data_IF_202808274556
#
_entry.id   IF_202808274556
#
_cell.length_a   1.000
_cell.length_b   1.000
_cell.length_c   1.000
_cell.angle_alpha   90.00
_cell.angle_beta   90.00
_cell.angle_gamma   90.00
#
_symmetry.space_group_name_H-M   'P 1'
#
loop_
_entity.id
_entity.type
_entity.pdbx_description
1 polymer ?
#
# COMPACT_ATOMS: atom_id res chain seq x y z
N UNK A 1 -14.08 10.32 -11.16
CA UNK A 1 -13.51 8.66 -11.28
C UNK A 1 -12.93 7.66 -9.89
N UNK A 2 -13.07 7.18 -9.47
CA UNK A 2 -11.77 6.87 -8.63
C UNK A 2 -11.51 5.44 -8.72
N UNK A 3 -9.71 5.88 -8.60
CA UNK A 3 -9.17 4.78 -9.10
C UNK A 3 -8.61 4.03 -7.46
N UNK A 4 -8.60 2.93 -7.81
CA UNK A 4 -8.28 1.99 -6.56
C UNK A 4 -6.63 0.89 -6.71
N UNK A 5 -6.09 1.22 -6.14
CA UNK A 5 -4.73 0.19 -6.03
C UNK A 5 -4.54 -0.46 -5.17
N UNK A 6 -4.46 -1.57 -5.66
CA UNK A 6 -4.00 -2.70 -4.77
C UNK A 6 -2.77 -3.01 -4.47
N UNK A 7 -1.92 -2.74 -3.52
CA UNK A 7 -0.65 -2.78 -3.43
C UNK A 7 -0.37 -4.16 -2.24
N UNK A 8 0.27 -5.12 -3.05
CA UNK A 8 0.44 -6.33 -2.24
C UNK A 8 1.85 -5.95 -1.60
N UNK A 9 2.61 -6.24 -0.87
CA UNK A 9 3.82 -6.55 -0.15
C UNK A 9 4.35 -7.55 0.40
N UNK A 10 5.66 -8.13 0.30
CA UNK A 10 6.33 -8.86 0.77
C UNK A 10 7.71 -8.40 1.41
N UNK A 11 7.50 -8.80 3.05
CA UNK A 11 8.63 -8.65 3.59
C UNK A 11 9.84 -9.12 3.58
N UNK A 12 11.14 -8.59 3.60
CA UNK A 12 12.21 -9.52 3.98
C UNK A 12 12.52 -10.46 5.41
N UNK A 13 12.95 -10.98 5.15
CA UNK A 13 13.40 -12.38 6.78
C UNK A 13 13.92 -11.21 7.50
N UNK A 14 12.82 -10.42 8.49
CA UNK A 14 13.53 -10.05 9.61
C UNK A 14 12.94 -10.39 11.23
N UNK A 15 14.71 -10.65 11.92
CA UNK A 15 14.47 -9.93 13.51
C UNK A 15 13.59 -9.51 14.15
N UNK A 16 13.38 -10.32 15.18
CA UNK A 16 11.65 -9.43 16.20
C UNK A 16 12.20 -8.08 16.34
N UNK A 17 13.37 -7.31 16.72
CA UNK A 17 13.88 -6.17 16.51
C UNK A 17 13.43 -4.90 15.03
N UNK A 18 14.24 -5.83 13.96
CA UNK A 18 13.92 -5.36 12.90
C UNK A 18 12.37 -5.33 12.66
N UNK A 19 11.77 -6.31 13.06
CA UNK A 19 9.79 -5.83 12.79
C UNK A 19 9.43 -4.85 13.80
N UNK A 20 9.81 -4.56 14.94
CA UNK A 20 9.65 -3.76 15.67
C UNK A 20 10.10 -2.26 14.79
N UNK A 21 11.05 -2.08 14.45
CA UNK A 21 11.70 -0.31 14.06
C UNK A 21 10.70 -0.58 12.71
N UNK A 22 10.33 -1.27 12.00
CA UNK A 22 9.76 -1.33 10.81
C UNK A 22 8.34 -0.89 11.06
N UNK A 23 7.59 -1.27 12.35
CA UNK A 23 6.19 -1.16 12.48
C UNK A 23 6.51 0.77 12.98
N UNK A 24 7.12 0.89 13.63
CA UNK A 24 7.15 2.32 14.06
C UNK A 24 7.35 3.48 12.93
N UNK A 25 8.50 3.22 12.21
CA UNK A 25 8.84 3.69 10.94
C UNK A 25 7.58 3.95 10.66
N UNK A 26 6.55 2.38 10.16
CA UNK A 26 5.27 2.63 9.09
C UNK A 26 4.21 3.60 9.82
N UNK A 27 3.76 3.35 11.13
CA UNK A 27 3.40 4.55 11.90
C UNK A 27 3.32 6.09 11.83
N UNK A 28 4.75 6.08 12.07
CA UNK A 28 5.53 7.90 11.45
C UNK A 28 5.20 8.14 10.15
N UNK A 29 5.67 7.68 9.38
CA UNK A 29 5.26 8.01 8.03
C UNK A 29 3.86 7.92 7.50
N UNK A 30 2.90 6.83 8.01
CA UNK A 30 1.61 6.90 7.80
C UNK A 30 0.95 8.12 8.09
N UNK A 31 1.58 8.94 9.45
CA UNK A 31 0.86 10.44 10.06
C UNK A 31 1.20 11.87 9.21
N UNK A 32 2.29 11.72 8.74
CA UNK A 32 3.32 12.66 8.35
C UNK A 32 4.03 12.57 6.50
N UNK A 33 4.27 11.78 6.07
CA UNK A 33 4.46 11.69 4.91
C UNK A 33 3.44 10.96 3.79
N UNK A 34 1.87 11.16 4.37
CA UNK A 34 1.07 10.25 3.38
C UNK A 34 0.15 11.27 2.98
N UNK A 35 0.13 11.86 1.03
CA UNK A 35 -0.23 12.52 0.70
C UNK A 35 -2.11 12.56 0.73
N UNK A 36 -2.80 14.30 0.86
CA UNK A 36 -3.79 14.29 1.58
C UNK A 36 -5.23 13.35 0.21
N UNK A 37 -4.14 13.60 -0.80
CA UNK A 37 -4.99 12.57 -2.48
C UNK A 37 -5.24 11.37 -1.94
N UNK A 38 -4.74 10.81 -1.55
CA UNK A 38 -4.49 9.75 -1.31
C UNK A 38 -5.42 9.10 -0.22
N UNK A 39 -6.44 8.06 -0.17
CA UNK A 39 -7.26 7.64 0.92
C UNK A 39 -6.93 6.37 0.83
N UNK A 40 -6.00 6.18 2.25
CA UNK A 40 -6.24 4.38 2.75
C UNK A 40 -7.84 4.07 3.11
N UNK A 41 -8.15 3.38 2.35
CA UNK A 41 -9.47 2.43 2.80
C UNK A 41 -8.76 1.63 3.37
N UNK A 42 -7.67 0.60 3.45
CA UNK A 42 -7.52 -0.66 4.34
C UNK A 42 -5.85 -0.71 4.31
N UNK A 43 -5.66 -0.95 4.95
CA UNK A 43 -4.47 -2.15 5.40
C UNK A 43 -5.01 -3.80 5.76
N UNK A 44 -4.34 -4.18 4.86
CA UNK A 44 -4.70 -5.88 5.15
C UNK A 44 -3.51 -6.36 5.55
N UNK A 45 -3.39 -7.22 6.47
CA UNK A 45 -2.57 -7.86 7.40
C UNK A 45 -2.30 -9.31 6.63
N UNK A 46 -3.08 -10.18 5.93
CA UNK A 46 -2.88 -11.30 5.55
C UNK A 46 -3.31 -11.04 4.14
N UNK A 47 -2.75 -11.54 3.19
CA UNK A 47 -3.08 -12.22 1.80
C UNK A 47 -3.54 -13.69 1.43
N UNK A 48 -3.78 -13.62 2.40
CA UNK A 48 -4.11 -15.68 2.16
C UNK A 48 -4.76 -16.12 0.60
N UNK A 49 -4.54 -17.79 0.39
CA UNK A 49 -4.21 -17.78 -0.96
C UNK A 49 -3.27 -17.25 -2.10
N UNK A 50 -2.33 -16.38 -1.63
CA UNK A 50 -1.13 -15.80 -2.63
C UNK A 50 0.69 -16.04 -1.26
N UNK A 51 1.23 -15.71 -2.26
CA UNK A 51 2.88 -15.61 -2.02
C UNK A 51 2.67 -14.23 -1.11
N UNK A 52 2.05 -13.39 -0.88
CA UNK A 52 2.28 -11.91 -0.42
C UNK A 52 1.51 -12.26 1.08
N UNK A 53 2.53 -11.36 1.75
CA UNK A 53 2.42 -10.93 3.23
C UNK A 53 0.72 -10.68 3.78
N UNK A 54 0.74 -9.38 2.95
CA UNK A 54 -0.30 -8.76 3.21
C UNK A 54 -0.52 -7.52 1.98
N UNK A 55 -1.83 -6.74 1.84
CA UNK A 55 -1.98 -5.71 0.91
C UNK A 55 -2.42 -4.41 1.53
N UNK A 56 -2.03 -3.35 0.74
CA UNK A 56 -2.82 -2.02 1.41
C UNK A 56 -3.78 -1.80 -0.13
N UNK A 57 -5.38 -0.79 0.28
CA UNK A 57 -5.56 -0.29 -0.76
C UNK A 57 -5.99 1.08 -0.44
N UNK A 58 -5.69 1.34 -1.29
CA UNK A 58 -5.43 2.85 -1.25
C UNK A 58 -6.78 3.64 -2.79
N UNK A 59 -7.47 4.24 -2.56
CA UNK A 59 -8.28 5.02 -3.33
C UNK A 59 -7.97 6.25 -4.09
N UNK A 60 -8.05 6.74 -5.12
CA UNK A 60 -7.91 8.71 -5.33
C UNK A 60 -8.53 8.78 -6.29
N UNK A 61 -9.15 9.71 -6.51
CA UNK A 61 -9.84 10.71 -7.73
C UNK A 61 -8.58 10.99 -8.74
N UNK A 62 -7.47 10.88 -8.58
CA UNK A 62 -6.14 11.54 -8.96
C UNK A 62 -5.10 10.54 -9.51
N UNK A 63 -4.57 9.43 -10.24
CA UNK A 63 -4.03 8.76 -10.25
C UNK A 63 -3.03 8.79 -10.45
N UNK A 64 -2.37 10.60 -10.75
CA UNK A 64 -1.14 10.94 -10.84
C UNK A 64 -0.36 11.27 -10.06
N UNK A 65 -1.08 11.26 -8.42
CA UNK A 65 -1.08 11.70 -7.02
C UNK A 65 -0.53 10.60 -6.52
N UNK A 66 -0.74 8.99 -7.28
CA UNK A 66 -0.13 7.63 -6.63
C UNK A 66 1.06 7.93 -7.43
N UNK A 67 1.32 7.99 -8.60
CA UNK A 67 2.31 7.35 -9.19
C UNK A 67 3.99 8.29 -8.96
N UNK A 68 3.39 9.68 -8.56
CA UNK A 68 4.27 10.70 -7.63
C UNK A 68 4.69 10.27 -6.16
N UNK A 69 3.89 9.56 -5.49
CA UNK A 69 4.16 9.40 -4.24
C UNK A 69 4.64 8.40 -4.47
N UNK A 70 4.21 6.98 -4.91
CA UNK A 70 4.82 5.45 -5.23
C UNK A 70 6.38 5.09 -4.75
N UNK A 71 7.46 5.93 -6.06
CA UNK A 71 8.50 5.75 -5.85
C UNK A 71 9.13 6.14 -4.68
N UNK A 72 8.87 7.15 -3.88
CA UNK A 72 9.33 7.68 -2.86
C UNK A 72 8.74 7.09 -1.58
N UNK A 73 7.86 6.33 -0.77
CA UNK A 73 7.14 5.17 -0.37
C UNK A 73 8.07 3.98 -0.77
N UNK A 74 8.27 3.72 -2.18
CA UNK A 74 9.03 2.49 -2.28
C UNK A 74 10.96 2.50 -2.07
N UNK A 75 11.03 3.89 -1.99
CA UNK A 75 12.51 3.74 -1.08
C UNK A 75 12.67 3.80 -0.26
N UNK A 76 11.67 4.52 0.83
CA UNK A 76 11.75 4.42 2.10
C UNK A 76 11.77 2.72 2.63
N UNK A 77 10.71 2.47 2.43
CA UNK A 77 10.78 0.83 2.59
C UNK A 77 11.26 -0.29 2.25
N UNK A 78 12.02 -0.07 1.16
CA UNK A 78 12.95 -1.04 0.69
C UNK A 78 13.88 -2.03 1.76
N UNK A 79 14.09 -0.97 2.80
CA UNK A 79 15.24 -2.31 4.21
C UNK A 79 14.40 -3.29 4.52
N UNK A 80 12.57 -3.16 4.33
CA UNK A 80 12.46 -4.22 5.09
C UNK A 80 11.16 -4.81 4.38
N UNK A 81 11.03 -3.81 3.25
CA UNK A 81 10.20 -4.93 1.86
C UNK A 81 11.12 -5.24 0.71
N UNK A 82 10.50 -6.72 0.63
CA UNK A 82 11.44 -7.58 -0.24
C UNK A 82 11.16 -7.39 -1.89
N UNK A 83 9.51 -7.35 -1.70
CA UNK A 83 8.89 -7.06 -3.10
C UNK A 83 7.81 -6.42 -2.85
N UNK A 84 7.03 -5.93 -4.18
CA UNK A 84 5.38 -5.32 -4.25
C UNK A 84 4.92 -5.51 -5.63
N UNK A 85 3.60 -5.75 -5.44
CA UNK A 85 2.62 -6.19 -6.78
C UNK A 85 1.55 -5.23 -6.90
N UNK A 86 1.15 -4.17 -7.76
CA UNK A 86 0.40 -3.07 -7.70
C UNK A 86 -0.59 -3.47 -8.43
N UNK A 87 -1.92 -3.80 -8.31
CA UNK A 87 -3.11 -4.04 -9.23
C UNK A 87 -3.57 -2.46 -9.31
N UNK A 88 -3.95 -1.58 -10.66
CA UNK A 88 -4.90 -0.66 -10.66
C UNK A 88 -5.99 -0.94 -11.25
N UNK A 89 -7.20 -0.46 -10.87
CA UNK A 89 -8.44 -0.88 -11.22
C UNK A 89 -9.14 0.66 -11.30
N UNK A 90 -10.48 0.94 -11.72
CA UNK A 90 -11.31 1.87 -11.67
C UNK A 90 -12.23 1.63 -11.15
N UNK A 91 -12.96 1.90 -9.36
CA UNK A 91 -14.24 1.67 -8.96
C UNK A 91 -15.38 2.10 -9.61
N UNK A 92 -16.35 0.76 -9.42
CA UNK A 92 -17.67 1.53 -10.18
C UNK A 92 -18.26 1.46 -9.19
N UNK A 93 -19.96 1.85 -9.46
CA UNK A 93 -20.90 1.40 -8.60
C UNK A 93 -21.57 0.51 -8.35
N UNK A 94 -21.55 -0.63 -7.89
CA UNK A 94 -22.38 -1.94 -7.10
C UNK A 94 -23.38 -1.89 -8.73
N UNK A 95 -24.09 -1.29 -8.46
CA UNK A 95 -25.36 -1.35 -9.27
C UNK A 95 -24.88 -1.25 -10.83
N UNK A 96 -24.09 -0.84 -11.36
CA UNK A 96 -23.04 -0.86 -13.15
C UNK A 96 -22.38 -2.45 -12.96
N UNK A 97 -23.42 -3.30 -12.39
CA UNK A 97 -22.41 -4.54 -12.69
C UNK A 97 -22.92 -5.44 -14.06
N UNK A 98 -24.18 -4.77 -14.70
CA UNK A 98 -24.75 -4.83 -15.65
C UNK A 98 -25.01 -3.46 -16.79
#
# INVERSE_FOLDING_TARGET
MTYAFLVFYRFQMMTPEQAGKAREFWEEFAKGSWPEQLKIIGDYKYAWGSDWNGFLLVETEDPQSFFEFWPIFRDKTRWYIDNTRTLVSIKRDMKDWM
#
